data_IF_195289827842
#
_entry.id   IF_195289827842
#
_cell.length_a   1.000
_cell.length_b   1.000
_cell.length_c   1.000
_cell.angle_alpha   90.00
_cell.angle_beta   90.00
_cell.angle_gamma   90.00
#
_symmetry.space_group_name_H-M   'P 1'
#
loop_
_entity.id
_entity.type
_entity.pdbx_description
1 polymer ?
#
# COMPACT_ATOMS: atom_id res chain seq x y z
N UNK A 1 3.41 -0.52 21.11
CA UNK A 1 3.88 -0.33 19.79
C UNK A 1 4.89 -1.09 20.20
N UNK A 2 5.55 -1.36 18.42
CA UNK A 2 6.99 -2.13 18.59
C UNK A 2 8.00 -1.15 18.79
N UNK A 3 9.18 -1.65 19.21
CA UNK A 3 10.04 -0.55 18.94
C UNK A 3 10.91 -0.43 17.75
N UNK A 4 10.64 -1.44 16.99
CA UNK A 4 11.26 -1.14 15.34
C UNK A 4 10.75 -0.66 14.49
N UNK A 5 9.21 -0.23 15.32
CA UNK A 5 8.54 0.75 13.98
C UNK A 5 8.55 1.90 13.59
N UNK A 6 8.68 2.21 12.37
CA UNK A 6 9.04 3.79 11.55
C UNK A 6 8.10 4.15 11.77
N UNK A 7 6.47 4.08 11.33
CA UNK A 7 5.37 4.14 10.79
C UNK A 7 4.37 4.01 11.60
N UNK A 8 3.19 4.63 12.21
CA UNK A 8 1.90 4.92 12.87
C UNK A 8 1.47 3.30 12.39
N UNK A 9 1.73 2.21 12.19
CA UNK A 9 1.21 1.22 11.38
C UNK A 9 -0.92 1.60 11.45
N UNK A 10 -1.15 1.36 12.77
CA UNK A 10 -2.30 1.20 13.16
C UNK A 10 -3.13 2.20 12.72
N UNK A 11 -3.12 3.71 12.69
CA UNK A 11 -3.18 4.97 12.67
C UNK A 11 -3.46 4.80 10.68
N UNK A 12 -2.56 4.96 10.25
CA UNK A 12 -2.58 4.47 8.51
C UNK A 12 -3.59 3.72 8.19
N UNK A 13 -3.58 2.27 9.42
CA UNK A 13 -4.12 1.13 8.71
C UNK A 13 -6.00 1.70 8.46
N UNK A 14 -6.08 2.40 9.57
CA UNK A 14 -7.19 3.06 10.35
C UNK A 14 -8.04 3.65 8.90
N UNK A 15 -6.77 4.87 8.53
CA UNK A 15 -7.26 5.78 7.85
C UNK A 15 -7.75 5.44 6.19
N UNK A 16 -6.97 4.41 5.93
CA UNK A 16 -7.08 3.58 4.27
C UNK A 16 -8.24 3.27 5.12
N UNK A 17 -8.81 2.12 5.70
CA UNK A 17 -9.99 1.75 5.96
C UNK A 17 -10.96 2.54 5.32
N UNK A 18 -11.25 3.56 6.25
CA UNK A 18 -12.01 4.54 5.91
C UNK A 18 -11.90 5.78 4.86
N UNK A 19 -11.28 6.02 4.17
CA UNK A 19 -11.41 6.74 2.89
C UNK A 19 -11.05 5.93 1.47
N UNK A 20 -10.80 4.31 1.42
CA UNK A 20 -10.36 3.56 0.83
C UNK A 20 -11.04 1.83 0.71
N UNK A 21 -12.38 1.95 1.14
CA UNK A 21 -13.06 0.99 1.21
C UNK A 21 -13.19 0.04 -0.47
N UNK A 22 -12.77 0.58 -1.70
CA UNK A 22 -13.13 -0.01 -2.56
C UNK A 22 -12.13 -0.63 -3.00
N UNK A 23 -11.18 -0.45 -2.33
CA UNK A 23 -9.21 -0.96 -2.12
C UNK A 23 -9.93 -2.55 -1.87
N UNK A 24 -10.81 -2.96 -1.21
CA UNK A 24 -11.37 -4.00 -0.32
C UNK A 24 -12.30 -5.36 -0.43
N UNK A 25 -12.24 -5.18 -2.00
CA UNK A 25 -13.10 -6.30 -2.67
C UNK A 25 -13.13 -7.80 -2.29
N UNK A 26 -12.12 -7.66 -1.34
CA UNK A 26 -11.70 -9.44 -1.34
C UNK A 26 -10.40 -10.01 -1.95
N UNK A 27 -10.69 -9.15 -3.55
CA UNK A 27 -9.08 -9.60 -4.05
C UNK A 27 -7.96 -9.31 -3.59
N UNK A 28 -7.62 -8.29 -2.55
CA UNK A 28 -6.76 -7.80 -2.65
C UNK A 28 -6.04 -7.41 -1.03
N UNK A 29 -5.13 -8.06 -0.77
CA UNK A 29 -4.64 -7.75 0.39
C UNK A 29 -3.30 -6.48 0.58
N UNK A 30 -3.66 -5.69 1.70
CA UNK A 30 -3.04 -4.67 1.80
C UNK A 30 -2.09 -5.26 3.43
N UNK A 31 -0.94 -5.34 3.31
CA UNK A 31 0.19 -5.50 4.40
C UNK A 31 0.68 -3.92 4.82
N UNK A 32 0.71 -3.72 6.17
CA UNK A 32 0.91 -1.93 6.60
C UNK A 32 2.59 -2.79 7.56
N UNK A 33 3.56 -3.09 7.37
CA UNK A 33 4.70 -2.74 8.14
C UNK A 33 5.77 -1.57 9.11
N UNK A 34 5.35 -2.32 10.62
CA UNK A 34 5.69 -1.06 11.17
C UNK A 34 7.61 -0.51 10.38
N UNK A 35 8.19 -2.03 9.76
CA UNK A 35 9.59 -1.87 9.51
C UNK A 35 9.80 -2.84 8.56
N UNK A 36 11.14 -3.21 7.97
CA UNK A 36 11.43 -4.39 7.29
C UNK A 36 11.12 -5.88 8.25
N UNK A 37 11.35 -6.02 8.95
CA UNK A 37 10.87 -7.03 9.62
C UNK A 37 9.78 -8.20 9.50
N UNK A 38 8.36 -7.48 8.93
CA UNK A 38 7.31 -7.71 8.29
C UNK A 38 6.72 -9.22 8.89
N UNK A 39 6.76 -8.51 10.52
CA UNK A 39 6.40 -9.87 11.46
C UNK A 39 4.85 -9.93 11.17
N UNK A 40 3.92 -8.84 11.14
CA UNK A 40 2.87 -9.42 10.91
C UNK A 40 2.38 -10.19 9.51
N UNK A 41 2.83 -9.95 8.56
CA UNK A 41 2.44 -10.78 7.20
C UNK A 41 4.24 -10.81 6.61
N UNK A 42 4.82 -12.29 7.11
CA UNK A 42 5.76 -12.21 6.69
C UNK A 42 6.15 -12.69 4.88
N UNK A 43 5.07 -12.94 4.18
CA UNK A 43 4.64 -13.44 2.84
C UNK A 43 4.22 -12.31 2.17
N UNK A 44 4.26 -12.08 0.85
CA UNK A 44 3.57 -10.83 -0.24
C UNK A 44 2.13 -10.68 0.19
N UNK A 45 2.22 -9.85 -0.14
CA UNK A 45 0.94 -8.92 -0.05
C UNK A 45 0.36 -8.09 -1.42
N UNK A 46 -0.44 -7.81 -2.40
CA UNK A 46 -0.43 -7.12 -3.36
C UNK A 46 -0.17 -5.63 -3.47
N UNK A 47 -0.16 -5.23 -2.27
CA UNK A 47 0.24 -4.27 -2.22
C UNK A 47 0.88 -4.09 -0.20
N UNK A 48 1.91 -3.86 0.08
CA UNK A 48 2.97 -3.31 1.40
C UNK A 48 3.09 -1.96 0.89
N UNK A 49 3.13 -1.39 2.27
CA UNK A 49 3.70 -0.19 2.88
C UNK A 49 4.64 -0.73 4.31
N UNK A 50 5.65 0.10 4.16
CA UNK A 50 6.80 -0.55 4.96
C UNK A 50 7.41 0.84 6.09
N UNK A 51 7.35 1.06 6.95
CA UNK A 51 8.26 2.04 7.45
C UNK A 51 9.91 1.34 7.38
N UNK A 52 10.33 2.57 6.75
CA UNK A 52 11.88 2.83 6.34
C UNK A 52 12.67 3.72 6.99
N UNK A 53 13.80 4.14 7.16
CA UNK A 53 14.33 5.73 7.34
C UNK A 53 14.15 6.96 6.35
N UNK A 54 13.37 6.24 5.14
CA UNK A 54 12.78 7.60 4.28
C UNK A 54 11.33 7.35 4.25
N UNK A 55 10.58 7.29 5.40
CA UNK A 55 9.25 7.09 5.99
C UNK A 55 8.62 5.88 5.34
N UNK A 56 7.16 6.20 4.79
CA UNK A 56 6.51 5.12 4.44
C UNK A 56 6.79 4.60 2.72
N UNK A 57 7.39 3.32 2.38
CA UNK A 57 8.08 2.38 1.68
C UNK A 57 6.51 1.98 0.95
N UNK A 58 6.70 1.77 -0.32
CA UNK A 58 5.72 0.76 -1.03
C UNK A 58 6.00 -0.08 -1.99
N UNK A 59 5.75 -1.04 -1.72
CA UNK A 59 6.29 -1.99 -2.57
C UNK A 59 4.97 -2.41 -2.89
N UNK A 60 5.11 -3.37 -4.19
CA UNK A 60 3.86 -3.75 -5.13
C UNK A 60 4.20 -5.33 -5.26
N UNK A 61 3.13 -5.84 -5.18
CA UNK A 61 3.15 -7.48 -4.98
C UNK A 61 4.62 -8.25 -4.20
N UNK A 62 4.54 -7.73 -3.51
CA UNK A 62 6.12 -7.98 -2.82
C UNK A 62 5.20 -8.23 -1.45
N UNK A 63 7.30 -8.31 -0.31
CA UNK A 63 7.15 -8.20 0.82
C UNK A 63 7.63 -6.94 1.13
N UNK A 64 7.44 -6.19 3.01
CA UNK A 64 8.20 -5.53 3.52
C UNK A 64 9.69 -5.54 3.61
N UNK A 65 10.01 -6.85 3.36
CA UNK A 65 11.70 -7.04 2.97
C UNK A 65 12.35 -6.28 1.49
N UNK A 66 11.13 -6.41 0.39
CA UNK A 66 11.51 -5.81 -0.66
C UNK A 66 11.93 -4.59 -0.91
N UNK A 67 13.04 -4.13 -2.16
CA UNK A 67 13.18 -2.99 -1.85
C UNK A 67 11.55 -2.12 -2.42
N UNK A 68 11.52 -0.65 -1.33
CA UNK A 68 10.38 0.32 -2.40
C UNK A 68 10.54 0.34 -3.50
N UNK A 69 9.88 0.65 -4.06
CA UNK A 69 9.28 1.09 -5.24
C UNK A 69 8.99 2.91 -5.16
N UNK A 70 9.05 3.38 -4.12
CA UNK A 70 8.41 4.86 -3.69
C UNK A 70 7.94 4.83 -1.93
N UNK A 71 8.28 6.21 -2.02
CA UNK A 71 8.13 6.62 -0.23
C UNK A 71 7.42 7.73 -0.73
N UNK A 72 6.59 8.24 0.69
CA UNK A 72 5.89 9.20 1.52
C UNK A 72 6.34 9.50 2.85
N UNK A 73 6.33 10.70 3.65
CA UNK A 73 6.13 10.70 4.28
C UNK A 73 5.28 9.89 5.67
N UNK A 74 5.90 9.19 6.70
CA UNK A 74 4.85 8.60 7.23
C UNK A 74 3.43 9.07 7.62
N UNK A 75 3.50 10.10 7.88
CA UNK A 75 1.46 10.81 7.83
C UNK A 75 0.85 11.38 6.60
N UNK A 76 1.49 10.58 5.79
CA UNK A 76 0.77 10.74 4.40
C UNK A 76 0.87 9.57 3.37
N UNK A 77 1.17 8.38 4.05
CA UNK A 77 0.95 7.21 3.33
C UNK A 77 -0.09 6.85 2.97
N UNK A 78 -1.32 7.22 3.84
CA UNK A 78 -2.97 7.06 3.50
C UNK A 78 -3.06 7.33 2.45
N UNK A 79 -2.97 8.81 2.03
CA UNK A 79 -3.22 9.19 0.93
C UNK A 79 -2.61 9.38 -0.36
N UNK A 80 -1.38 8.34 0.16
CA UNK A 80 -0.68 7.87 -1.23
C UNK A 80 -1.69 6.53 -1.78
N UNK A 81 -2.13 5.99 -0.66
CA UNK A 81 -3.09 4.82 -1.14
C UNK A 81 -4.22 4.90 -1.82
N UNK A 82 -4.84 6.06 -0.81
CA UNK A 82 -6.16 6.74 -1.52
C UNK A 82 -6.06 7.23 -3.04
N UNK A 83 -4.41 7.91 -3.69
CA UNK A 83 -3.94 7.95 -4.94
C UNK A 83 -4.53 6.34 -5.57
N UNK A 84 -3.64 5.62 -4.88
CA UNK A 84 -3.99 4.76 -5.86
C UNK A 84 -5.22 3.37 -5.69
N UNK A 85 -6.20 3.97 -4.99
CA UNK A 85 -7.98 4.09 -4.74
C UNK A 85 -8.36 4.27 -5.95
N UNK A 86 -8.21 5.43 -5.86
CA UNK A 86 -8.98 6.44 -6.88
C UNK A 86 -8.50 5.69 -8.59
N UNK A 87 -7.50 5.07 -8.61
CA UNK A 87 -6.92 4.91 -9.93
C UNK A 87 -7.56 3.91 -10.29
N UNK A 88 -7.80 2.52 -9.39
CA UNK A 88 -8.07 1.55 -9.80
C UNK A 88 -9.54 1.76 -10.29
N UNK A 89 -10.37 2.61 -8.91
CA UNK A 89 -11.96 3.01 -9.15
C UNK A 89 -12.03 3.58 -10.89
N UNK A 90 -11.09 4.11 -11.17
CA UNK A 90 -11.48 5.23 -12.72
C UNK A 90 -11.13 3.83 -13.71
N UNK A 91 -10.03 3.28 -13.43
CA UNK A 91 -10.05 2.36 -14.33
C UNK A 91 -10.37 1.04 -14.58
N UNK A 92 -11.17 0.95 -13.51
CA UNK A 92 -11.47 -0.67 -13.48
C UNK A 92 -12.78 -1.13 -14.62
N UNK A 93 -12.29 -2.35 -15.06
CA UNK A 93 -13.37 -2.26 -16.29
C UNK A 93 -14.87 -3.07 -15.51
N UNK A 94 -15.72 -3.47 -16.03
CA UNK A 94 -16.90 -4.19 -15.54
C UNK A 94 -16.57 -5.72 -14.96
N UNK A 95 -17.10 -6.14 -14.04
CA UNK A 95 -16.05 -7.15 -13.33
C UNK A 95 -15.41 -7.79 -12.86
N UNK A 96 -14.58 -6.30 -12.89
CA UNK A 96 -12.72 -6.58 -12.77
C UNK A 96 -12.40 -6.30 -11.24
N UNK A 97 -11.95 -7.15 -11.04
CA UNK A 97 -11.47 -7.52 -9.20
C UNK A 97 -10.58 -6.12 -9.28
N UNK A 98 -10.23 -5.67 -7.75
CA UNK A 98 -8.88 -4.07 -7.40
C UNK A 98 -7.76 -5.03 -7.56
N UNK A 99 -7.64 -6.17 -7.76
CA UNK A 99 -6.41 -7.22 -7.72
C UNK A 99 -5.81 -7.26 -9.55
N UNK A 100 -6.94 -7.99 -10.00
CA UNK A 100 -6.33 -7.84 -11.36
C UNK A 100 -6.34 -6.27 -12.31
N UNK A 101 -7.65 -5.42 -11.49
CA UNK A 101 -7.06 -3.77 -12.08
C UNK A 101 -5.34 -3.50 -11.92
N UNK A 102 -4.99 -3.75 -10.59
CA UNK A 102 -4.21 -3.09 -10.16
C UNK A 102 -2.71 -4.15 -10.59
N UNK A 103 -2.66 -5.72 -11.01
CA UNK A 103 -1.85 -6.25 -11.99
C UNK A 103 -2.27 -5.45 -13.37
N UNK A 104 -3.27 -5.15 -13.95
CA UNK A 104 -3.01 -4.53 -14.93
C UNK A 104 -2.35 -2.86 -15.52
N UNK A 105 -3.06 -2.05 -14.34
CA UNK A 105 -1.78 -0.67 -14.61
C UNK A 105 -0.91 -1.08 -13.92
N UNK A 106 -0.01 -2.33 -13.24
CA UNK A 106 1.69 -1.99 -13.01
C UNK A 106 2.22 -1.89 -11.93
N UNK A 107 3.01 -2.55 -11.68
CA UNK A 107 3.79 -1.48 -10.40
C UNK A 107 4.60 -0.20 -11.00
N UNK A 108 4.84 -0.03 -11.93
CA UNK A 108 5.52 1.27 -11.87
C UNK A 108 4.48 2.42 -12.14
N UNK A 109 3.16 2.48 -12.38
CA UNK A 109 2.43 2.94 -12.26
C UNK A 109 1.66 3.12 -10.86
N UNK A 110 1.77 2.12 -10.29
CA UNK A 110 1.47 2.33 -8.58
C UNK A 110 1.81 2.73 -8.12
N UNK A 111 3.79 2.85 -8.03
CA UNK A 111 4.54 3.39 -7.66
C UNK A 111 4.55 5.10 -7.90
N UNK A 112 4.21 5.48 -9.21
CA UNK A 112 4.27 6.97 -9.66
C UNK A 112 2.95 7.54 -8.58
N UNK A 113 1.93 6.87 -8.59
CA UNK A 113 0.63 7.88 -8.05
C UNK A 113 0.81 7.57 -7.12
N UNK A 114 1.65 6.45 -5.93
CA UNK A 114 2.10 6.92 -4.58
C UNK A 114 2.67 7.47 -4.15
N UNK A 115 3.37 8.47 -4.97
CA UNK A 115 4.22 9.71 -5.05
C UNK A 115 3.74 10.73 -5.29
N UNK A 116 2.87 10.95 -6.31
CA UNK A 116 2.47 11.90 -6.63
C UNK A 116 1.59 12.61 -5.62
N UNK A 117 0.67 11.93 -5.05
CA UNK A 117 -0.92 12.47 -4.50
C UNK A 117 -0.59 13.14 -3.23
#
# INVERSE_FOLDING_TARGET
>A
ACASGRIATRAIAEEIATESPDLFDASLTLHISGCAKGCAHPGPAGLTLVGDENGAGLVVDGTAKALPAGYRPGYDAARGVAGIAAAIRNARHPGETAAACLTRLGATEIAELYRRN
#
